data_IF_357771388776
#
_entry.id   IF_357771388776
#
_cell.length_a   1.000
_cell.length_b   1.000
_cell.length_c   1.000
_cell.angle_alpha   90.00
_cell.angle_beta   90.00
_cell.angle_gamma   90.00
#
_symmetry.space_group_name_H-M   'P 1'
#
loop_
_entity.id
_entity.type
_entity.pdbx_description
1 polymer ?
#
# COMPACT_ATOMS: atom_id res chain seq x y z
N UNK A 1 -2.98 14.05 26.68
CA UNK A 1 -2.86 15.37 26.18
C UNK A 1 -1.40 15.35 25.15
N UNK A 2 -2.03 15.30 24.12
CA UNK A 2 -1.79 16.34 22.55
C UNK A 2 -0.15 15.43 22.07
N UNK A 3 -0.63 14.48 21.60
CA UNK A 3 0.07 13.80 20.63
C UNK A 3 0.03 14.18 18.59
N UNK A 4 -0.99 15.30 18.68
CA UNK A 4 -1.44 14.88 17.19
C UNK A 4 -1.01 16.60 16.83
N UNK A 5 0.04 17.31 17.25
CA UNK A 5 0.35 18.60 17.22
C UNK A 5 1.42 18.61 15.93
N UNK A 6 2.64 17.47 16.09
CA UNK A 6 3.70 17.87 15.02
C UNK A 6 3.38 16.75 14.00
N UNK A 7 2.69 16.44 13.56
CA UNK A 7 2.46 15.26 12.15
C UNK A 7 2.08 16.23 10.85
N UNK A 8 1.72 17.46 11.18
CA UNK A 8 0.87 18.36 9.94
C UNK A 8 1.48 19.61 9.60
N UNK A 9 2.73 19.74 9.60
CA UNK A 9 3.60 20.69 9.33
C UNK A 9 4.53 20.52 8.04
N UNK A 10 4.07 20.02 7.30
CA UNK A 10 4.95 20.02 5.82
C UNK A 10 3.80 20.52 4.49
N UNK A 11 4.70 21.84 4.26
CA UNK A 11 4.22 22.64 3.01
C UNK A 11 4.53 21.64 1.63
N UNK A 12 3.65 20.44 1.55
CA UNK A 12 3.56 19.62 0.24
C UNK A 12 2.23 20.03 -0.05
N UNK A 13 2.52 20.29 -1.25
CA UNK A 13 1.01 20.06 -2.21
C UNK A 13 0.68 18.39 -2.14
N UNK A 14 -0.90 18.59 -1.98
CA UNK A 14 -1.68 17.41 -1.79
C UNK A 14 -1.36 17.23 -3.31
N UNK A 15 -0.78 15.76 -3.67
CA UNK A 15 -0.64 15.37 -4.82
C UNK A 15 -2.11 14.67 -4.91
N UNK A 16 -2.77 14.92 -6.11
CA UNK A 16 -4.29 14.32 -6.06
C UNK A 16 -4.05 12.60 -5.72
N UNK A 17 -4.80 11.57 -5.66
CA UNK A 17 -4.88 10.43 -5.32
C UNK A 17 -5.05 10.24 -6.93
N UNK A 18 -4.46 9.21 -7.54
CA UNK A 18 -4.32 8.57 -8.57
C UNK A 18 -6.00 6.97 -8.93
N UNK A 19 -7.18 7.31 -9.13
CA UNK A 19 -8.17 5.77 -9.88
C UNK A 19 -7.29 5.65 -10.88
N UNK A 20 -6.94 4.51 -11.10
CA UNK A 20 -6.93 3.52 -12.46
C UNK A 20 -8.32 2.49 -12.19
N UNK A 21 -8.61 2.77 -13.75
CA UNK A 21 -10.00 1.73 -13.70
C UNK A 21 -9.68 0.90 -15.12
N UNK A 22 -10.05 -0.01 -14.76
CA UNK A 22 -9.43 -1.13 -16.08
C UNK A 22 -10.79 -1.54 -16.09
N UNK A 23 -11.78 -1.29 -17.06
CA UNK A 23 -12.76 -1.63 -17.23
C UNK A 23 -13.56 -0.75 -19.38
N UNK A 24 -13.93 -1.40 -20.20
CA UNK A 24 -14.37 -1.06 -21.24
C UNK A 24 -15.13 0.43 -21.23
N UNK A 25 -14.51 1.42 -22.15
CA UNK A 25 -15.20 2.82 -22.43
C UNK A 25 -17.04 2.94 -22.13
N UNK A 26 -17.69 3.48 -21.69
CA UNK A 26 -19.46 3.22 -21.32
C UNK A 26 -20.15 4.41 -20.85
N UNK A 27 -21.21 4.33 -21.29
CA UNK A 27 -22.12 5.48 -20.25
C UNK A 27 -21.71 5.68 -18.73
N UNK A 28 -21.51 4.20 -17.85
CA UNK A 28 -21.24 3.79 -16.26
C UNK A 28 -19.60 4.41 -16.59
N UNK A 29 -18.90 4.54 -17.05
CA UNK A 29 -17.42 4.70 -16.54
C UNK A 29 -17.33 5.95 -16.94
N UNK A 30 -18.11 6.83 -17.84
CA UNK A 30 -17.97 7.99 -18.47
C UNK A 30 -18.77 8.91 -17.00
N UNK A 31 -20.01 8.07 -16.39
CA UNK A 31 -20.54 8.96 -15.07
C UNK A 31 -20.11 8.43 -13.67
N UNK A 32 -19.41 7.79 -13.79
CA UNK A 32 -18.02 7.26 -12.98
C UNK A 32 -16.99 8.24 -12.95
N UNK A 33 -16.35 8.72 -14.10
CA UNK A 33 -15.22 9.64 -14.15
C UNK A 33 -16.00 10.98 -13.77
N UNK A 34 -16.80 11.15 -14.25
CA UNK A 34 -17.72 12.85 -13.79
C UNK A 34 -17.67 12.62 -12.10
N UNK A 35 -18.34 11.41 -11.23
CA UNK A 35 -18.76 12.00 -10.01
C UNK A 35 -16.92 12.11 -9.15
N UNK A 36 -16.25 11.12 -9.84
CA UNK A 36 -15.05 10.85 -8.98
C UNK A 36 -13.61 12.06 -9.30
N UNK A 37 -14.00 13.19 -10.45
CA UNK A 37 -12.55 14.01 -11.33
C UNK A 37 -12.97 15.00 -10.31
N UNK A 38 -13.64 15.24 -9.21
CA UNK A 38 -13.11 16.32 -7.98
C UNK A 38 -12.39 15.79 -7.43
N UNK A 39 -12.29 14.96 -6.91
CA UNK A 39 -11.55 13.87 -5.70
C UNK A 39 -10.40 13.56 -6.42
N UNK A 40 -9.89 12.83 -7.10
CA UNK A 40 -9.16 12.20 -7.90
C UNK A 40 -8.66 12.30 -9.34
N UNK A 41 -7.37 11.85 -9.58
CA UNK A 41 -7.06 12.08 -10.86
C UNK A 41 -7.65 10.59 -11.37
N UNK A 42 -8.44 10.45 -12.07
CA UNK A 42 -9.18 9.22 -13.18
C UNK A 42 -8.30 8.80 -14.39
N UNK A 43 -7.87 7.63 -14.35
CA UNK A 43 -7.18 7.02 -15.43
C UNK A 43 -8.05 5.18 -15.69
N UNK A 44 -7.84 5.67 -17.54
CA UNK A 44 -8.95 4.52 -17.93
C UNK A 44 -8.01 3.57 -18.92
N UNK A 45 -7.88 2.45 -18.58
CA UNK A 45 -7.43 1.33 -19.02
C UNK A 45 -9.30 0.32 -19.92
N UNK A 46 -8.60 0.02 -21.09
CA UNK A 46 -9.87 -0.40 -21.97
C UNK A 46 -9.62 -1.89 -21.92
N UNK A 47 -8.29 -2.47 -21.86
CA UNK A 47 -7.83 -3.71 -21.79
C UNK A 47 -6.64 -4.09 -21.16
N UNK A 48 -6.29 -4.91 -20.55
CA UNK A 48 -5.45 -5.70 -19.90
C UNK A 48 -4.06 -5.29 -19.63
N UNK A 49 -3.51 -5.41 -21.36
CA UNK A 49 -1.70 -5.02 -21.65
C UNK A 49 -1.65 -3.40 -21.09
N UNK A 50 -2.88 -2.39 -21.19
CA UNK A 50 -2.67 -0.98 -20.86
C UNK A 50 -3.12 -0.36 -19.83
N UNK A 51 -4.29 -1.70 -19.15
CA UNK A 51 -3.95 -1.33 -17.34
C UNK A 51 -2.35 -1.96 -16.70
N UNK A 52 -2.22 -3.12 -17.23
CA UNK A 52 -0.59 -3.43 -16.39
C UNK A 52 0.12 -2.10 -16.56
N UNK A 53 0.35 -1.60 -17.94
CA UNK A 53 1.40 -0.57 -18.29
C UNK A 53 1.21 0.95 -17.87
N UNK A 54 -0.15 1.14 -16.90
CA UNK A 54 -0.35 2.18 -16.50
C UNK A 54 -0.37 2.12 -14.76
N UNK A 55 -0.83 1.13 -14.60
CA UNK A 55 -0.46 0.54 -13.28
C UNK A 55 1.14 0.93 -12.49
N UNK A 56 2.21 0.40 -13.50
CA UNK A 56 3.31 0.20 -13.55
C UNK A 56 4.29 1.49 -13.44
N UNK A 57 3.71 2.11 -14.30
CA UNK A 57 3.86 3.99 -14.87
C UNK A 57 3.54 4.76 -13.33
N UNK A 58 2.37 4.77 -13.24
CA UNK A 58 1.46 5.66 -12.55
C UNK A 58 1.38 5.66 -11.43
N UNK A 59 1.16 4.30 -10.44
CA UNK A 59 0.96 4.10 -9.67
C UNK A 59 -0.17 4.30 -9.35
N UNK A 60 -0.92 3.46 -8.48
CA UNK A 60 -2.72 3.28 -8.36
C UNK A 60 -2.88 3.63 -6.91
N UNK A 61 -3.49 4.71 -6.22
CA UNK A 61 -3.67 4.94 -5.04
C UNK A 61 -5.16 3.80 -4.64
N UNK A 62 -5.98 3.38 -5.72
CA UNK A 62 -6.84 2.85 -5.68
C UNK A 62 -7.67 2.23 -7.50
N UNK A 63 -7.79 0.94 -7.37
CA UNK A 63 -7.96 0.21 -8.66
C UNK A 63 -9.20 -0.45 -8.94
N UNK A 64 -10.76 0.15 -9.73
CA UNK A 64 -11.31 -0.87 -10.03
C UNK A 64 -11.15 -1.83 -11.61
N UNK A 65 -11.45 -3.16 -11.31
CA UNK A 65 -10.94 -3.50 -11.95
C UNK A 65 -11.90 -4.81 -12.51
N UNK A 66 -12.85 -4.88 -13.65
CA UNK A 66 -13.15 -5.28 -14.23
C UNK A 66 -12.73 -6.50 -14.48
N UNK A 67 -13.59 -7.69 -13.64
CA UNK A 67 -13.13 -8.76 -14.50
C UNK A 67 -13.37 -10.11 -15.47
N UNK A 68 -13.99 -9.28 -16.26
CA UNK A 68 -13.79 -9.69 -17.89
C UNK A 68 -13.67 -8.81 -18.21
N UNK A 69 -12.00 -7.69 -18.23
CA UNK A 69 -11.50 -6.78 -18.95
C UNK A 69 -11.05 -7.32 -19.74
N UNK A 70 -10.91 -7.46 -21.44
CA UNK A 70 -10.54 -7.85 -22.64
C UNK A 70 -8.57 -7.73 -22.55
N UNK A 71 -8.32 -9.28 -22.49
CA UNK A 71 -6.95 -9.34 -22.61
C UNK A 71 -6.45 -9.49 -21.61
N UNK A 72 -6.97 -9.49 -20.23
CA UNK A 72 -6.52 -9.92 -18.74
C UNK A 72 -6.81 -11.17 -18.26
N UNK A 73 -5.81 -11.46 -17.49
CA UNK A 73 -5.86 -12.75 -16.35
C UNK A 73 -6.34 -12.37 -14.97
N UNK A 74 -7.16 -12.20 -14.48
CA UNK A 74 -8.01 -11.30 -13.35
C UNK A 74 -6.94 -11.79 -12.52
N UNK A 75 -6.58 -12.79 -12.36
CA UNK A 75 -5.95 -14.15 -11.18
C UNK A 75 -4.27 -13.57 -11.52
N UNK A 76 -4.04 -13.92 -12.64
CA UNK A 76 -2.32 -13.45 -12.75
C UNK A 76 -2.20 -12.30 -12.21
N UNK A 77 -3.00 -10.65 -12.81
CA UNK A 77 -2.74 -9.67 -11.72
C UNK A 77 -3.22 -8.89 -10.83
N UNK A 78 -4.03 -10.13 -10.06
CA UNK A 78 -3.96 -9.64 -8.78
C UNK A 78 -2.79 -10.42 -8.12
N UNK A 79 -2.14 -11.54 -8.43
CA UNK A 79 -1.15 -11.87 -7.86
C UNK A 79 -0.19 -11.01 -7.89
N UNK A 80 0.26 -10.73 -9.05
CA UNK A 80 1.18 -10.17 -9.34
C UNK A 80 1.96 -8.43 -8.87
N UNK A 81 0.50 -7.41 -8.81
CA UNK A 81 0.23 -6.68 -8.77
C UNK A 81 0.67 -6.09 -6.82
N UNK A 82 1.06 -5.04 -6.89
CA UNK A 82 1.30 -4.36 -5.51
C UNK A 82 -0.02 -4.54 -4.41
N UNK A 83 0.22 -5.56 -3.94
CA UNK A 83 -1.42 -5.97 -2.85
C UNK A 83 -1.45 -4.58 -1.81
N UNK A 84 -0.75 -3.42 -1.87
CA UNK A 84 -0.85 -2.23 -0.79
C UNK A 84 -2.15 -1.29 -2.16
N UNK A 85 -1.92 -1.59 -2.90
CA UNK A 85 -3.31 -1.12 -3.43
C UNK A 85 -4.14 -1.48 -3.49
N UNK A 86 -5.95 -0.54 -3.17
CA UNK A 86 -6.73 -1.58 -2.42
C UNK A 86 -7.72 -1.71 -4.37
N UNK A 87 -8.21 -2.72 -4.44
CA UNK A 87 -9.52 -3.08 -5.20
C UNK A 87 -10.44 -3.22 -4.99
N UNK A 88 -11.52 -2.64 -5.59
CA UNK A 88 -12.78 -2.87 -6.22
C UNK A 88 -13.06 -3.72 -7.65
N UNK A 89 -12.91 -4.73 -7.11
CA UNK A 89 -13.31 -5.20 -8.36
C UNK A 89 -14.76 -5.64 -8.48
N UNK A 90 -15.44 -6.03 -10.00
CA UNK A 90 -16.77 -5.92 -10.39
C UNK A 90 -16.69 -7.02 -11.67
N UNK A 91 -17.84 -7.39 -11.22
CA UNK A 91 -18.08 -9.05 -12.02
C UNK A 91 -19.85 -9.20 -12.41
N UNK A 92 -20.62 -9.52 -13.53
CA UNK A 92 -21.38 -10.07 -13.30
C UNK A 92 -22.46 -10.73 -12.79
N UNK A 93 -21.03 -12.00 -12.38
CA UNK A 93 -22.14 -12.91 -11.68
C UNK A 93 -20.34 -12.85 -10.50
N UNK A 94 -20.87 -13.73 -9.38
CA UNK A 94 -19.95 -14.44 -8.47
C UNK A 94 -20.74 -15.59 -8.18
N UNK A 95 -19.76 -16.53 -7.98
CA UNK A 95 -20.30 -17.74 -7.22
C UNK A 95 -19.23 -17.44 -5.49
N UNK A 96 -19.84 -18.12 -4.65
CA UNK A 96 -19.26 -18.17 -3.70
C UNK A 96 -17.53 -18.60 -3.19
N UNK A 97 -17.44 -19.58 -4.69
CA UNK A 97 -15.90 -20.33 -4.18
C UNK A 97 -15.06 -18.88 -5.07
N UNK A 98 -15.58 -18.28 -6.09
CA UNK A 98 -14.69 -16.50 -7.12
C UNK A 98 -14.77 -15.99 -5.55
N UNK A 99 -15.73 -15.89 -4.57
CA UNK A 99 -15.64 -14.53 -3.65
C UNK A 99 -14.83 -15.07 -2.84
N UNK A 100 -14.36 -16.09 -2.30
CA UNK A 100 -13.60 -16.92 -1.54
C UNK A 100 -11.87 -16.43 -2.19
N UNK A 101 -11.75 -16.94 -3.11
CA UNK A 101 -10.60 -17.18 -3.78
C UNK A 101 -10.42 -15.83 -4.39
N UNK A 102 -11.07 -14.82 -5.16
CA UNK A 102 -10.87 -13.36 -5.15
C UNK A 102 -10.57 -12.76 -3.53
N UNK A 103 -10.91 -12.67 -2.56
CA UNK A 103 -11.04 -12.79 -1.10
C UNK A 103 -9.30 -12.46 -0.72
N UNK A 104 -9.10 -13.91 -1.17
CA UNK A 104 -7.49 -14.46 -0.73
C UNK A 104 -6.42 -13.59 -1.53
N UNK A 105 -7.14 -13.47 -2.81
CA UNK A 105 -6.22 -12.22 -3.32
C UNK A 105 -5.72 -10.96 -3.29
N UNK A 106 -6.90 -10.49 -2.38
CA UNK A 106 -6.26 -9.66 -1.34
C UNK A 106 -7.31 -8.32 -2.18
N UNK A 107 -8.68 -8.38 -2.99
CA UNK A 107 -9.61 -7.57 -3.37
C UNK A 107 -9.97 -6.89 -1.73
N UNK A 108 -10.58 -5.61 -2.50
CA UNK A 108 -10.92 -4.54 -0.96
C UNK A 108 -12.47 -4.67 -1.11
N UNK A 109 -12.81 -5.04 -2.35
CA UNK A 109 -14.27 -5.11 -2.31
C UNK A 109 -14.60 -5.30 -3.81
N UNK A 110 -15.98 -6.48 -3.60
CA UNK A 110 -16.17 -6.76 -4.86
C UNK A 110 -17.97 -6.67 -5.20
N UNK A 111 -18.13 -6.43 -6.59
CA UNK A 111 -19.69 -5.00 -6.83
C UNK A 111 -19.83 -6.21 -7.77
N UNK A 112 -21.50 -6.60 -7.99
CA UNK A 112 -21.85 -6.95 -9.16
C UNK A 112 -22.43 -6.65 -9.61
N UNK A 113 -22.61 -6.61 -10.85
CA UNK A 113 -23.40 -5.77 -12.17
C UNK A 113 -24.98 -6.82 -11.88
N UNK A 114 -26.12 -5.62 -12.19
CA UNK A 114 -26.12 -4.47 -12.64
C UNK A 114 -26.07 -3.35 -11.21
N UNK A 115 -24.72 -2.56 -11.03
CA UNK A 115 -25.23 -1.94 -9.87
C UNK A 115 -24.65 0.30 -10.43
N UNK A 116 -25.54 1.07 -9.60
CA UNK A 116 -25.88 2.01 -9.74
C UNK A 116 -24.01 2.69 -9.92
N UNK A 117 -23.31 3.77 -10.97
CA UNK A 117 -22.17 4.47 -10.49
C UNK A 117 -21.89 5.19 -8.97
N UNK A 118 -22.94 5.63 -9.16
CA UNK A 118 -23.03 6.43 -7.75
C UNK A 118 -22.49 5.74 -6.74
N UNK A 119 -23.09 3.86 -6.45
CA UNK A 119 -22.89 3.31 -5.37
C UNK A 119 -21.35 2.90 -5.70
N UNK A 120 -20.58 2.61 -6.68
CA UNK A 120 -19.52 2.44 -7.00
C UNK A 120 -18.54 3.75 -6.34
N UNK A 121 -18.87 5.20 -6.89
CA UNK A 121 -17.92 6.14 -6.72
C UNK A 121 -17.92 6.38 -5.04
N UNK A 122 -19.19 6.26 -4.48
CA UNK A 122 -18.89 5.72 -2.88
C UNK A 122 -18.21 5.13 -2.59
N UNK A 123 -18.04 4.19 -2.93
CA UNK A 123 -17.09 2.88 -2.52
C UNK A 123 -15.54 3.30 -3.02
N UNK A 124 -15.36 3.98 -3.80
CA UNK A 124 -14.15 4.24 -4.05
C UNK A 124 -13.65 5.87 -3.42
N UNK A 125 -14.40 6.22 -3.13
CA UNK A 125 -14.12 7.42 -2.18
C UNK A 125 -13.88 6.93 -0.28
N UNK A 126 -13.77 5.73 0.06
CA UNK A 126 -14.17 5.10 1.35
C UNK A 126 -12.65 4.76 1.15
N UNK A 127 -11.96 3.83 0.12
CA UNK A 127 -11.16 3.21 0.03
C UNK A 127 -10.23 4.10 -0.31
N UNK A 128 -10.33 5.38 -0.60
CA UNK A 128 -9.53 6.87 -1.07
C UNK A 128 -8.92 7.81 0.61
N UNK A 129 -10.27 7.32 1.88
CA UNK A 129 -10.19 8.07 2.71
C UNK A 129 -8.93 7.02 3.37
N UNK A 130 -8.11 7.83 4.13
CA UNK A 130 -7.33 7.02 4.81
C UNK A 130 -7.91 6.04 6.21
N UNK A 131 -8.34 4.84 5.81
CA UNK A 131 -9.40 4.42 6.52
C UNK A 131 -8.92 4.13 8.03
N UNK A 132 -7.86 4.13 8.41
CA UNK A 132 -7.49 4.51 9.69
C UNK A 132 -5.98 5.23 9.38
N UNK A 133 -5.55 6.16 10.81
CA UNK A 133 -4.75 7.14 10.87
C UNK A 133 -3.57 6.96 10.08
N UNK A 134 -2.48 7.35 10.47
CA UNK A 134 -1.25 7.02 9.61
C UNK A 134 -0.95 5.40 10.56
N UNK A 135 -1.07 5.40 11.76
CA UNK A 135 -0.47 4.53 12.45
C UNK A 135 -1.01 3.03 12.32
N UNK A 136 -2.13 3.17 12.29
CA UNK A 136 -2.53 2.03 11.50
C UNK A 136 -2.72 1.46 9.87
N UNK A 137 -2.14 2.73 9.14
CA UNK A 137 -1.61 2.48 7.87
C UNK A 137 -0.09 1.59 7.94
N UNK A 138 0.73 1.83 8.56
CA UNK A 138 1.80 1.52 8.92
C UNK A 138 1.70 -0.02 9.39
N UNK A 139 1.08 -0.43 10.93
CA UNK A 139 0.23 -1.72 11.25
C UNK A 139 0.00 -2.49 10.22
N UNK A 140 -0.73 -2.10 9.27
CA UNK A 140 -0.97 -2.68 7.75
C UNK A 140 0.31 -3.01 7.18
N UNK A 141 0.65 -2.37 6.80
CA UNK A 141 1.72 -2.34 5.48
C UNK A 141 3.25 -3.27 6.51
N UNK A 142 3.21 -3.32 7.89
CA UNK A 142 4.27 -4.15 8.40
C UNK A 142 3.64 -5.82 8.58
N UNK A 143 2.57 -5.96 8.99
CA UNK A 143 1.68 -7.04 9.28
C UNK A 143 1.88 -7.77 7.76
N UNK A 144 1.27 -7.10 6.27
CA UNK A 144 1.80 -8.21 5.05
C UNK A 144 3.37 -8.43 4.90
N UNK A 145 4.15 -7.93 5.69
CA UNK A 145 5.60 -8.60 5.60
C UNK A 145 5.86 -9.17 6.57
N UNK A 146 4.55 -9.82 7.13
CA UNK A 146 4.63 -10.83 9.02
C UNK A 146 5.25 -10.20 9.50
N UNK A 147 5.61 -8.95 9.95
CA UNK A 147 6.33 -8.33 10.84
C UNK A 147 5.60 -8.67 12.21
N UNK A 148 5.96 -9.11 13.30
CA UNK A 148 5.32 -9.73 14.73
C UNK A 148 5.47 -8.00 15.30
N UNK A 149 4.09 -7.43 15.22
CA UNK A 149 3.72 -6.26 15.81
C UNK A 149 3.58 -6.29 17.48
N UNK A 150 3.71 -6.97 17.77
CA UNK A 150 3.39 -7.81 19.76
C UNK A 150 4.84 -7.88 20.25
N UNK A 151 5.73 -7.45 19.53
CA UNK A 151 6.88 -7.29 20.34
C UNK A 151 7.30 -5.88 19.99
N UNK A 152 8.78 -5.99 21.11
CA UNK A 152 9.29 -4.89 21.01
C UNK A 152 9.68 -4.27 19.84
N UNK A 153 10.59 -4.99 19.03
CA UNK A 153 10.97 -4.53 17.21
C UNK A 153 9.75 -4.01 16.73
N UNK A 154 8.26 -4.45 16.90
CA UNK A 154 7.41 -4.13 15.77
C UNK A 154 7.26 -2.58 16.69
N UNK A 155 6.96 -2.72 18.10
CA UNK A 155 7.12 -1.44 18.49
C UNK A 155 7.76 -0.30 17.93
N UNK A 156 8.94 -0.95 18.17
CA UNK A 156 10.56 0.09 17.86
C UNK A 156 10.08 0.45 16.25
N UNK A 157 9.34 -0.32 15.24
CA UNK A 157 9.32 -0.05 13.95
C UNK A 157 8.56 0.55 13.74
N UNK A 158 7.28 1.04 14.61
CA UNK A 158 6.32 1.84 14.15
C UNK A 158 6.48 2.69 14.87
N UNK A 159 7.07 3.48 15.43
CA UNK A 159 7.77 4.77 15.95
C UNK A 159 9.01 4.99 15.42
N UNK A 160 9.85 4.41 14.38
CA UNK A 160 11.30 4.23 13.81
C UNK A 160 10.57 5.14 12.37
N UNK A 161 9.81 4.51 11.93
CA UNK A 161 9.40 4.73 10.34
C UNK A 161 8.72 6.12 10.36
N UNK A 162 7.98 6.54 10.98
CA UNK A 162 7.02 7.75 10.91
C UNK A 162 8.47 8.86 11.45
N UNK A 163 9.67 8.48 12.42
CA UNK A 163 10.26 9.26 12.74
C UNK A 163 11.36 9.32 11.23
N UNK A 164 11.66 8.33 10.62
CA UNK A 164 12.26 8.12 9.67
C UNK A 164 11.65 9.31 8.21
N UNK A 165 10.38 9.17 8.18
CA UNK A 165 9.16 9.84 7.02
C UNK A 165 9.95 11.44 7.05
N UNK A 166 9.94 12.08 8.56
CA UNK A 166 9.70 13.32 9.38
C UNK A 166 11.23 13.91 8.39
N UNK A 167 12.31 12.90 8.57
CA UNK A 167 13.38 13.29 8.32
C UNK A 167 14.82 12.03 7.80
N UNK A 168 14.21 11.99 6.31
CA UNK A 168 14.90 10.90 5.73
C UNK A 168 16.44 11.10 5.56
N UNK A 169 17.18 12.18 6.08
CA UNK A 169 18.79 12.21 6.07
C UNK A 169 19.25 11.80 7.79
N UNK A 170 18.62 11.49 8.79
CA UNK A 170 18.58 11.50 9.51
C UNK A 170 19.67 9.83 10.26
N UNK A 171 21.11 9.95 10.65
CA UNK A 171 21.79 9.06 10.98
C UNK A 171 21.03 7.86 11.99
N UNK A 172 20.72 7.00 11.29
CA UNK A 172 20.23 5.84 12.54
C UNK A 172 20.55 5.81 13.79
N UNK A 173 22.16 5.54 14.05
CA UNK A 173 22.75 5.05 15.34
C UNK A 173 22.77 6.30 16.04
N UNK A 174 23.06 7.41 15.54
CA UNK A 174 23.21 9.06 15.86
C UNK A 174 22.08 9.21 16.56
N UNK A 175 20.76 9.44 15.33
CA UNK A 175 19.42 9.91 15.78
C UNK A 175 18.50 9.22 16.18
N UNK A 176 18.21 8.38 15.55
CA UNK A 176 17.03 7.99 15.10
C UNK A 176 16.46 6.61 16.47
N UNK A 177 17.60 5.58 16.46
CA UNK A 177 17.53 5.09 17.61
C UNK A 177 17.44 5.47 18.46
N UNK A 178 18.62 6.48 19.37
CA UNK A 178 18.43 7.27 20.74
C UNK A 178 16.92 7.71 20.47
N UNK A 179 16.36 8.35 19.88
CA UNK A 179 14.88 8.93 19.67
C UNK A 179 14.09 7.83 20.67
N UNK A 180 13.91 6.33 19.36
CA UNK A 180 12.79 6.38 19.83
C UNK A 180 13.60 5.37 20.79
N UNK A 181 14.24 5.14 21.52
CA UNK A 181 14.78 4.45 22.89
C UNK A 181 14.31 5.49 23.69
N UNK A 182 14.44 6.33 23.84
CA UNK A 182 14.19 7.53 24.72
C UNK A 182 12.58 7.55 24.65
N UNK A 183 11.41 7.24 24.05
CA UNK A 183 10.19 6.76 23.83
C UNK A 183 10.16 5.75 24.29
N UNK A 184 10.37 4.66 24.55
CA UNK A 184 9.98 3.85 24.72
C UNK A 184 11.04 3.68 26.30
N UNK A 185 11.79 4.47 26.53
CA UNK A 185 12.80 4.33 27.61
C UNK A 185 13.41 2.72 27.93
N UNK A 186 14.06 2.44 26.77
CA UNK A 186 15.00 1.55 26.62
C UNK A 186 16.32 1.64 25.88
N UNK A 187 17.63 1.30 26.17
CA UNK A 187 18.90 1.72 24.76
C UNK A 187 18.71 1.40 24.13
N UNK A 188 19.45 2.10 22.84
CA UNK A 188 19.98 1.99 21.57
C UNK A 188 19.88 1.26 21.10
N UNK A 189 21.02 0.19 21.68
CA UNK A 189 21.56 -0.81 21.25
C UNK A 189 20.21 -1.60 21.02
N UNK A 190 19.65 -1.89 22.25
CA UNK A 190 18.00 -3.22 22.10
C UNK A 190 17.45 -2.36 20.89
N UNK A 191 17.03 -1.16 20.68
CA UNK A 191 16.22 -0.77 19.90
C UNK A 191 16.82 -1.41 18.60
N UNK A 192 18.27 -0.97 17.99
CA UNK A 192 18.63 -1.65 16.94
C UNK A 192 18.47 -3.18 16.87
N UNK A 193 19.19 -3.85 17.92
CA UNK A 193 18.71 -5.31 18.15
C UNK A 193 17.09 -5.69 17.69
N UNK A 194 16.39 -5.04 18.24
CA UNK A 194 14.69 -5.38 18.58
C UNK A 194 14.29 -5.45 17.41
N UNK A 195 14.77 -4.33 16.29
CA UNK A 195 14.13 -4.16 15.43
C UNK A 195 14.68 -5.17 14.01
N UNK A 196 15.89 -5.84 14.44
CA UNK A 196 16.49 -6.46 13.51
C UNK A 196 16.13 -7.45 13.43
N UNK A 197 15.68 -8.05 14.98
CA UNK A 197 15.22 -9.41 15.46
C UNK A 197 13.69 -9.62 14.49
N UNK A 198 13.12 -8.21 14.63
CA UNK A 198 11.58 -8.14 14.34
C UNK A 198 11.07 -7.92 12.54
N UNK A 199 12.68 -7.51 11.82
CA UNK A 199 12.64 -7.86 10.31
C UNK A 199 12.78 -9.62 10.01
N UNK A 200 13.73 -10.23 11.19
CA UNK A 200 14.24 -11.42 10.76
C UNK A 200 13.13 -12.39 10.87
N UNK A 201 12.12 -12.51 12.24
CA UNK A 201 10.47 -13.19 12.24
C UNK A 201 10.09 -12.44 10.56
N UNK A 202 9.86 -11.57 10.50
CA UNK A 202 8.87 -11.29 9.35
C UNK A 202 9.32 -11.82 8.33
N UNK A 203 10.69 -12.30 7.45
CA UNK A 203 11.08 -12.92 7.02
C UNK A 203 11.25 -14.14 6.70
N UNK A 204 11.17 -14.76 8.05
CA UNK A 204 11.10 -16.19 8.37
C UNK A 204 10.11 -16.61 8.01
N UNK A 205 8.68 -15.48 8.40
CA UNK A 205 7.20 -16.11 8.23
C UNK A 205 6.56 -15.54 7.44
N UNK A 206 7.33 -14.49 6.57
CA UNK A 206 6.28 -13.57 5.53
C UNK A 206 6.40 -14.53 3.96
N UNK A 207 5.64 -13.96 3.10
CA UNK A 207 5.52 -14.63 1.59
C UNK A 207 6.93 -14.05 1.25
N UNK A 208 7.64 -14.85 0.60
CA UNK A 208 9.32 -14.81 -0.14
C UNK A 208 8.86 -14.01 -1.52
N UNK A 209 8.06 -14.01 -2.17
CA UNK A 209 7.65 -13.45 -3.30
C UNK A 209 7.39 -11.88 -3.13
N UNK A 210 6.92 -11.18 -1.82
CA UNK A 210 6.44 -10.16 -1.37
C UNK A 210 7.64 -9.62 -1.09
N UNK A 211 8.65 -10.75 -0.41
CA UNK A 211 9.94 -9.66 0.14
C UNK A 211 11.14 -9.78 -0.82
N UNK A 212 11.04 -10.73 -1.90
CA UNK A 212 12.26 -10.51 -2.76
C UNK A 212 11.80 -9.40 -3.75
N UNK A 213 10.40 -9.18 -3.89
CA UNK A 213 10.25 -8.09 -4.80
C UNK A 213 10.41 -6.38 -4.02
N UNK A 214 10.48 -6.24 -3.32
CA UNK A 214 10.85 -4.88 -2.17
C UNK A 214 12.66 -5.34 -2.29
N UNK A 215 12.84 -6.31 -1.93
CA UNK A 215 14.47 -6.99 -1.44
C UNK A 215 14.95 -7.78 -2.16
N UNK A 216 15.23 -7.41 -3.93
CA UNK A 216 15.91 -8.35 -4.88
C UNK A 216 16.81 -8.96 -3.95
N UNK A 217 17.85 -8.18 -3.05
CA UNK A 217 19.32 -8.93 -2.62
C UNK A 217 19.10 -10.02 -1.52
N UNK A 218 17.98 -10.24 -1.00
CA UNK A 218 17.25 -10.96 -0.09
C UNK A 218 17.33 -10.42 1.47
N UNK A 219 17.56 -11.00 2.88
CA UNK A 219 17.09 -10.30 3.57
C UNK A 219 17.72 -8.88 3.87
N UNK A 220 17.17 -7.80 4.26
CA UNK A 220 17.59 -6.72 4.53
C UNK A 220 18.10 -6.30 5.76
N UNK A 221 19.00 -5.00 5.92
CA UNK A 221 19.27 -4.88 6.72
C UNK A 221 18.36 -3.65 7.56
N UNK A 222 18.95 -3.02 8.75
CA UNK A 222 17.87 -2.28 9.74
C UNK A 222 17.47 -1.06 8.26
N UNK A 223 18.72 -0.63 8.28
CA UNK A 223 18.26 0.92 7.41
C UNK A 223 17.86 0.96 5.55
N UNK A 224 17.94 -0.52 5.28
CA UNK A 224 17.04 -0.58 4.06
C UNK A 224 15.89 -1.05 4.05
N UNK A 225 15.59 -1.55 5.39
CA UNK A 225 13.85 -1.88 5.77
C UNK A 225 13.43 -1.05 6.15
N UNK A 226 13.85 0.13 6.82
CA UNK A 226 13.50 1.10 7.58
C UNK A 226 13.09 2.32 6.03
N UNK A 227 14.00 2.38 5.33
CA UNK A 227 14.32 3.56 4.44
C UNK A 227 12.79 3.12 3.49
N UNK A 228 13.14 1.50 3.21
CA UNK A 228 11.96 0.98 1.97
C UNK A 228 10.12 1.42 3.05
N UNK A 229 10.09 0.59 4.15
CA UNK A 229 8.75 0.68 4.65
C UNK A 229 8.56 2.32 4.83
N UNK A 230 9.32 3.36 4.99
CA UNK A 230 8.74 5.11 4.80
C UNK A 230 8.58 5.34 3.55
N UNK A 231 9.13 4.86 2.71
CA UNK A 231 8.84 5.29 1.07
C UNK A 231 7.37 4.53 0.74
N UNK A 232 7.34 3.06 1.07
CA UNK A 232 5.91 2.71 0.70
C UNK A 232 4.78 3.05 1.31
N UNK A 233 4.86 3.77 2.69
CA UNK A 233 4.22 4.46 3.81
C UNK A 233 3.37 5.41 3.08
N UNK A 234 4.50 6.72 2.61
CA UNK A 234 3.93 7.88 2.02
C UNK A 234 3.64 7.69 0.42
N UNK A 235 3.84 6.66 0.13
CA UNK A 235 2.52 5.93 -1.44
C UNK A 235 4.05 6.11 -2.65
N UNK A 236 5.11 5.81 -2.20
CA UNK A 236 6.18 6.16 -3.32
C UNK A 236 6.66 5.06 -3.65
N UNK A 237 6.31 4.55 -4.98
CA UNK A 237 6.61 3.30 -6.36
C UNK A 237 7.89 3.36 -5.95
N UNK A 238 8.25 2.06 -6.09
CA UNK A 238 9.85 1.75 -6.66
C UNK A 238 10.27 2.03 -7.59
N UNK A 239 11.63 2.74 -7.61
CA UNK A 239 12.19 3.15 -8.76
C UNK A 239 12.48 1.37 -9.68
N UNK A 240 12.15 1.34 -10.91
CA UNK A 240 12.67 0.26 -11.56
C UNK A 240 14.56 -0.22 -11.11
N UNK A 241 14.81 -1.22 -11.06
CA UNK A 241 15.94 -1.65 -10.60
C UNK A 241 16.73 -1.44 -11.69
N UNK A 242 17.60 -0.61 -11.76
CA UNK A 242 19.05 -0.18 -13.20
C UNK A 242 19.23 -1.69 -13.60
N UNK A 243 19.32 -2.12 -14.37
CA UNK A 243 19.54 -3.27 -14.83
C UNK A 243 21.00 -2.68 -15.25
N UNK A 244 22.08 -3.05 -14.57
CA UNK A 244 23.87 -3.03 -14.70
C UNK A 244 24.03 -4.17 -15.45
#
# INVERSE_FOLDING_TARGET
MGWNAWYYGGKGGRKLKTLVIGMGRGAFVRKLQRELKAVCRVVIAEDGQTLQGMVDREGADVLILDLHLPGLDPVGFLRERDALTPVLAMADFVSPYMADALGQLGISYLMVRPCQPESVAQRVRELMQPVVGPEARLRALLGRFSVPLDYLGGQCLLLAIPMLEADPGQCLTVSLYPAVGKCLRMDWHLVERDIRYAIAKGWEGGKRDLWLRHFPRGKPRNGEFLARMAELDRGIAPEPAKRG
#
